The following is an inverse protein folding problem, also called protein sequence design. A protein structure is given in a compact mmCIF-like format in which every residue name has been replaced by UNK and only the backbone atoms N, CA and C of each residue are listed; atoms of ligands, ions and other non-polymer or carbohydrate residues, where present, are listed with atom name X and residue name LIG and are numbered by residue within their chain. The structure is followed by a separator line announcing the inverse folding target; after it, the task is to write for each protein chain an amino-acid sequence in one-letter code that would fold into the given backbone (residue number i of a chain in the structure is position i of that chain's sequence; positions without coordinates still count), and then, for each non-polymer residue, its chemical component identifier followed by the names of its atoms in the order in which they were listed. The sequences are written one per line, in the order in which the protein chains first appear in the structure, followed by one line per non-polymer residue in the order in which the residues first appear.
data_IF_793851887043
#
_entry.id   IF_793851887043
#
_cell.length_a   1.000
_cell.length_b   1.000
_cell.length_c   1.000
_cell.angle_alpha   90.00
_cell.angle_beta   90.00
_cell.angle_gamma   90.00
#
_symmetry.space_group_name_H-M   'P 1'
#
loop_
_entity.id
_entity.type
_entity.pdbx_description
1 polymer ?
#
# COMPACT_ATOMS: atom_id res chain seq x y z
N UNK A 1 1.22 23.21 -34.71
CA UNK A 1 1.30 23.65 -33.21
C UNK A 1 2.19 24.68 -33.15
N UNK A 2 1.97 26.13 -32.22
CA UNK A 2 2.71 26.63 -31.52
C UNK A 2 3.53 25.99 -30.12
N UNK A 3 5.16 26.29 -30.58
CA UNK A 3 5.40 25.76 -29.03
C UNK A 3 5.82 27.04 -28.29
N UNK A 4 5.54 27.31 -26.81
CA UNK A 4 5.86 28.18 -25.66
C UNK A 4 7.68 27.61 -25.33
N UNK A 5 8.24 28.70 -26.09
CA UNK A 5 9.32 29.17 -24.91
C UNK A 5 9.31 28.92 -23.49
N UNK A 6 9.96 28.22 -22.33
CA UNK A 6 9.97 27.83 -21.69
C UNK A 6 10.35 29.03 -20.86
N UNK A 7 11.20 29.99 -21.13
CA UNK A 7 11.87 30.87 -20.58
C UNK A 7 11.27 32.43 -20.66
N UNK A 8 10.65 32.98 -22.03
CA UNK A 8 10.05 34.36 -22.01
C UNK A 8 8.38 34.32 -22.68
N UNK A 9 7.93 32.55 -22.40
CA UNK A 9 6.19 32.80 -22.67
C UNK A 9 6.32 32.64 -24.01
N UNK A 10 6.85 33.50 -25.22
CA UNK A 10 6.41 33.65 -26.39
C UNK A 10 6.01 32.24 -27.12
N UNK A 11 5.03 32.50 -27.59
CA UNK A 11 5.27 31.26 -28.65
C UNK A 11 5.36 31.36 -30.48
N UNK A 12 6.23 30.88 -30.96
CA UNK A 12 6.79 30.83 -32.71
C UNK A 12 6.99 29.52 -32.88
N UNK A 13 6.82 29.44 -34.14
CA UNK A 13 7.19 28.47 -34.93
C UNK A 13 8.45 28.49 -34.97
N UNK A 14 9.31 28.38 -34.47
CA UNK A 14 11.04 28.45 -34.63
C UNK A 14 11.44 28.16 -33.17
N UNK A 15 10.64 27.87 -32.23
CA UNK A 15 10.78 27.47 -31.06
C UNK A 15 11.21 25.58 -31.46
N UNK A 16 12.54 25.28 -30.76
CA UNK A 16 13.68 24.15 -30.90
C UNK A 16 13.79 23.70 -29.09
N UNK A 17 13.50 21.95 -28.74
CA UNK A 17 13.66 21.07 -27.97
C UNK A 17 15.60 21.35 -27.63
N UNK A 18 15.66 21.55 -26.25
CA UNK A 18 16.90 21.60 -26.04
C UNK A 18 17.57 19.93 -25.95
N UNK A 19 18.57 19.41 -26.35
CA UNK A 19 19.00 17.84 -26.38
C UNK A 19 19.70 17.98 -25.10
N UNK A 20 19.67 18.40 -24.17
CA UNK A 20 19.85 18.31 -23.14
C UNK A 20 19.13 18.17 -21.74
N UNK A 21 17.64 18.92 -21.68
CA UNK A 21 17.43 18.97 -20.49
C UNK A 21 15.71 18.69 -21.55
N UNK A 22 15.64 18.39 -23.23
CA UNK A 22 13.71 18.20 -24.34
C UNK A 22 13.05 19.19 -23.58
N UNK A 23 13.57 20.13 -23.05
CA UNK A 23 12.34 21.66 -23.03
C UNK A 23 12.71 22.63 -24.53
N UNK A 24 11.38 23.48 -24.67
CA UNK A 24 11.32 24.03 -25.88
C UNK A 24 11.39 25.43 -25.60
N UNK A 25 12.41 25.49 -26.65
CA UNK A 25 12.83 27.41 -26.49
C UNK A 25 12.82 28.03 -27.57
N UNK A 26 12.70 29.36 -27.78
CA UNK A 26 12.94 30.15 -28.88
C UNK A 26 14.34 30.53 -29.53
N UNK A 27 14.52 31.04 -30.29
CA UNK A 27 16.12 31.51 -30.95
C UNK A 27 16.85 32.06 -30.11
N UNK A 28 16.36 32.90 -28.99
CA UNK A 28 17.61 33.79 -28.27
C UNK A 28 17.16 32.99 -27.22
N UNK A 29 16.84 31.87 -26.94
CA UNK A 29 17.19 31.27 -25.59
C UNK A 29 17.57 29.37 -25.51
N UNK A 30 17.69 29.00 -26.93
CA UNK A 30 17.92 28.24 -27.48
C UNK A 30 19.47 27.05 -26.94
N UNK A 31 20.55 28.07 -26.86
CA UNK A 31 21.83 28.11 -26.29
C UNK A 31 21.63 27.79 -24.88
N UNK A 32 22.00 26.07 -24.60
CA UNK A 32 22.05 25.94 -23.23
C UNK A 32 22.86 26.64 -21.72
N UNK A 33 23.38 28.03 -22.07
CA UNK A 33 24.28 28.82 -21.19
C UNK A 33 22.83 29.95 -21.16
N UNK A 34 22.28 29.97 -22.05
CA UNK A 34 20.60 31.40 -21.77
C UNK A 34 19.48 30.72 -21.09
N UNK A 35 19.49 29.43 -21.03
CA UNK A 35 18.22 28.87 -20.02
C UNK A 35 18.22 28.29 -18.83
N UNK A 36 19.76 28.46 -18.58
CA UNK A 36 20.32 27.94 -17.11
C UNK A 36 19.84 26.09 -17.54
N UNK A 37 20.51 25.62 -18.41
CA UNK A 37 20.27 24.34 -18.75
C UNK A 37 20.73 22.87 -17.27
N UNK A 38 19.50 22.80 -17.05
CA UNK A 38 19.54 21.30 -15.73
C UNK A 38 21.10 20.20 -16.48
N UNK A 39 20.56 19.67 -17.40
CA UNK A 39 20.99 18.66 -17.91
C UNK A 39 22.67 18.46 -18.70
N UNK A 40 22.97 20.13 -19.34
CA UNK A 40 24.11 20.66 -19.02
C UNK A 40 25.12 20.44 -17.91
N UNK A 41 24.38 20.73 -16.92
CA UNK A 41 25.38 21.07 -15.31
C UNK A 41 25.08 19.21 -14.75
N UNK A 42 24.83 18.73 -15.48
CA UNK A 42 24.92 16.74 -15.24
C UNK A 42 25.77 16.33 -15.74
N UNK A 43 25.37 16.57 -17.22
CA UNK A 43 26.60 16.23 -18.15
C UNK A 43 27.96 16.40 -18.45
N UNK A 44 28.45 17.67 -18.01
CA UNK A 44 29.68 18.56 -18.27
C UNK A 44 29.73 19.12 -19.19
N UNK A 45 30.09 19.69 -19.71
CA UNK A 45 30.90 20.51 -20.65
C UNK A 45 31.78 19.53 -21.50
N UNK A 46 31.58 19.02 -22.60
CA UNK A 46 32.01 18.50 -23.59
C UNK A 46 32.95 19.25 -23.53
N UNK A 47 34.16 17.81 -23.55
CA UNK A 47 35.71 18.81 -23.42
C UNK A 47 36.39 19.14 -24.61
N UNK A 48 37.21 20.41 -24.88
CA UNK A 48 37.25 20.68 -25.93
C UNK A 48 38.09 20.05 -26.84
N UNK A 49 37.77 19.41 -28.39
CA UNK A 49 38.00 18.66 -29.10
C UNK A 49 39.26 19.41 -29.70
N UNK A 50 39.96 20.43 -29.20
CA UNK A 50 40.51 21.40 -29.96
C UNK A 50 42.51 21.38 -30.05
N UNK A 51 42.41 19.95 -30.58
CA UNK A 51 44.03 20.08 -30.61
C UNK A 51 43.91 18.81 -31.97
N UNK A 52 44.49 19.19 -33.01
CA UNK A 52 45.09 18.46 -34.08
C UNK A 52 45.98 17.69 -33.86
N UNK A 53 46.74 16.46 -33.78
CA UNK A 53 47.59 15.22 -34.19
C UNK A 53 47.12 14.94 -35.45
N UNK A 54 48.07 14.81 -36.27
CA UNK A 54 47.37 14.44 -38.21
C UNK A 54 47.29 13.60 -37.98
N UNK A 55 46.51 13.01 -39.53
CA UNK A 55 46.49 12.16 -40.29
C UNK A 55 45.67 10.56 -40.26
N UNK A 56 44.54 10.22 -40.91
CA UNK A 56 44.83 10.18 -42.75
C UNK A 56 43.15 10.13 -43.17
N UNK A 57 42.73 10.62 -44.17
CA UNK A 57 42.37 10.43 -45.23
C UNK A 57 41.96 9.12 -45.10
N UNK A 58 40.20 8.46 -45.28
CA UNK A 58 39.79 8.25 -46.41
C UNK A 58 37.94 8.09 -46.04
N UNK A 59 37.26 8.73 -46.65
CA UNK A 59 35.85 8.70 -47.00
C UNK A 59 35.56 7.41 -47.72
N UNK A 60 34.47 6.75 -47.39
CA UNK A 60 33.41 6.85 -48.68
C UNK A 60 32.13 6.60 -48.58
N UNK A 61 31.71 8.20 -48.69
CA UNK A 61 30.65 8.03 -49.66
C UNK A 61 29.36 6.80 -49.64
N UNK A 62 28.36 7.39 -48.49
CA UNK A 62 27.33 6.09 -48.31
C UNK A 62 25.94 7.24 -48.58
N UNK A 63 25.61 7.43 -50.29
CA UNK A 63 24.30 7.22 -50.48
C UNK A 63 23.87 7.89 -49.73
N UNK A 64 23.12 9.48 -50.05
CA UNK A 64 22.06 10.30 -49.80
C UNK A 64 21.12 9.23 -49.95
N UNK A 65 20.24 9.17 -48.49
CA UNK A 65 18.27 8.11 -48.87
C UNK A 65 17.64 9.19 -49.20
N UNK A 66 17.17 9.45 -50.43
CA UNK A 66 16.04 11.05 -50.85
C UNK A 66 14.93 10.17 -49.65
N UNK A 67 14.23 11.59 -49.38
CA UNK A 67 13.12 11.55 -48.60
C UNK A 67 12.18 10.63 -48.37
N UNK A 68 12.45 11.08 -46.65
CA UNK A 68 11.27 10.60 -45.98
C UNK A 68 10.87 11.56 -45.07
N UNK A 69 9.32 12.19 -45.73
CA UNK A 69 8.46 13.28 -45.15
C UNK A 69 8.26 12.71 -43.66
N UNK A 70 8.66 13.82 -42.97
CA UNK A 70 8.46 14.02 -41.27
C UNK A 70 7.29 14.75 -41.17
N UNK A 71 5.91 14.16 -40.55
CA UNK A 71 4.57 14.42 -40.21
C UNK A 71 4.04 15.43 -40.03
N UNK A 72 2.57 15.56 -40.51
CA UNK A 72 1.75 16.26 -39.91
C UNK A 72 1.69 16.37 -38.29
N UNK A 73 1.38 17.08 -37.66
CA UNK A 73 0.98 17.52 -35.84
C UNK A 73 0.41 16.17 -36.01
N UNK A 74 0.79 14.76 -35.60
CA UNK A 74 -0.21 14.04 -34.96
C UNK A 74 -0.73 14.49 -33.13
N UNK A 75 -1.97 15.40 -33.53
CA UNK A 75 -2.86 15.37 -32.39
C UNK A 75 -2.63 13.88 -31.51
N UNK A 76 -2.24 14.23 -29.99
CA UNK A 76 -1.87 13.81 -29.16
C UNK A 76 -3.83 13.26 -28.70
N UNK A 77 -4.00 12.44 -29.96
CA UNK A 77 -5.27 11.14 -29.85
C UNK A 77 -5.11 10.66 -28.13
N UNK A 78 -5.91 10.42 -27.50
CA UNK A 78 -5.76 10.41 -25.82
C UNK A 78 -5.52 8.97 -26.11
N UNK A 79 -4.73 8.48 -25.69
CA UNK A 79 -3.77 7.50 -26.28
C UNK A 79 -4.80 6.20 -25.79
N UNK A 80 -5.27 5.44 -26.62
CA UNK A 80 -5.83 4.16 -26.22
C UNK A 80 -5.08 3.49 -25.65
N UNK A 81 -5.19 3.84 -24.05
CA UNK A 81 -3.64 3.06 -23.24
C UNK A 81 -3.98 1.58 -23.77
N UNK A 82 -3.51 0.94 -24.37
CA UNK A 82 -3.14 -0.48 -24.14
C UNK A 82 -2.79 -0.60 -22.65
N UNK A 83 -3.68 -0.97 -22.23
CA UNK A 83 -3.50 -1.14 -20.23
C UNK A 83 -2.16 -2.38 -20.24
N UNK A 84 -1.06 -1.68 -20.07
CA UNK A 84 -0.21 -2.40 -19.61
C UNK A 84 -0.85 -4.11 -19.39
N UNK A 85 -0.15 -5.32 -19.85
CA UNK A 85 -0.75 -6.84 -19.78
C UNK A 85 -0.20 -7.11 -18.03
N UNK A 86 0.99 -6.28 -17.69
CA UNK A 86 1.19 -6.67 -16.49
C UNK A 86 0.15 -5.73 -15.07
N UNK A 87 -0.19 -4.67 -15.64
CA UNK A 87 -0.78 -4.04 -14.74
C UNK A 87 -2.13 -4.49 -14.68
N UNK A 88 -2.76 -5.11 -15.92
CA UNK A 88 -3.78 -6.02 -15.86
C UNK A 88 -4.24 -7.48 -15.11
N UNK A 89 -2.57 -7.94 -15.37
CA UNK A 89 -2.64 -8.99 -14.37
C UNK A 89 -2.44 -8.52 -13.06
N UNK A 90 -1.84 -7.97 -12.71
CA UNK A 90 -2.02 -6.64 -11.18
C UNK A 90 -3.07 -6.78 -10.24
N UNK A 91 -4.32 -6.40 -11.60
CA UNK A 91 -5.84 -6.18 -11.17
C UNK A 91 -6.35 -6.83 -10.75
N UNK A 92 -5.82 -8.23 -12.06
CA UNK A 92 -6.47 -9.91 -11.81
C UNK A 92 -6.27 -10.31 -10.26
N UNK A 93 -4.82 -10.31 -10.21
CA UNK A 93 -4.52 -10.98 -9.05
C UNK A 93 -5.00 -10.51 -7.87
N UNK A 94 -4.81 -8.84 -8.17
CA UNK A 94 -5.30 -8.24 -6.33
C UNK A 94 -7.03 -8.63 -6.18
N UNK A 95 -7.45 -8.96 -7.88
CA UNK A 95 -9.47 -8.92 -7.50
C UNK A 95 -9.72 -10.61 -7.31
N UNK A 96 -8.36 -11.06 -7.44
CA UNK A 96 -8.86 -12.51 -7.21
C UNK A 96 -8.73 -12.79 -5.75
N UNK A 97 -7.36 -12.20 -5.33
CA UNK A 97 -7.00 -12.62 -3.81
C UNK A 97 -7.95 -11.31 -2.98
N UNK A 98 -8.90 -10.58 -3.49
CA UNK A 98 -9.80 -9.81 -2.49
C UNK A 98 -10.89 -10.42 -2.08
N UNK A 99 -11.55 -11.14 -3.33
CA UNK A 99 -12.83 -12.40 -3.15
C UNK A 99 -12.40 -13.61 -2.04
N UNK A 100 -11.05 -14.26 -2.34
CA UNK A 100 -10.37 -15.08 -1.25
C UNK A 100 -10.47 -14.42 0.15
N UNK A 101 -9.87 -13.36 0.32
CA UNK A 101 -10.43 -12.50 1.43
C UNK A 101 -11.87 -12.22 1.64
N UNK A 102 -12.49 -11.98 0.95
CA UNK A 102 -13.86 -11.49 1.53
C UNK A 102 -14.82 -12.57 1.72
N UNK A 103 -14.47 -14.08 1.43
CA UNK A 103 -15.07 -15.29 1.76
C UNK A 103 -14.12 -15.49 2.67
N UNK A 104 -13.53 -15.86 2.57
CA UNK A 104 -11.85 -16.42 3.85
C UNK A 104 -12.50 -15.44 5.18
N UNK A 105 -12.12 -14.57 5.21
CA UNK A 105 -12.28 -13.95 6.34
C UNK A 105 -13.50 -13.82 7.52
N UNK A 106 -14.92 -13.83 6.90
CA UNK A 106 -16.01 -15.16 7.78
C UNK A 106 -15.83 -15.74 8.15
N UNK A 107 -14.73 -16.79 6.76
CA UNK A 107 -14.52 -18.45 7.84
C UNK A 107 -14.03 -18.81 8.72
N UNK A 108 -12.80 -17.91 8.58
CA UNK A 108 -11.37 -17.89 9.40
C UNK A 108 -12.23 -17.15 10.42
N UNK A 109 -12.59 -15.97 11.02
CA UNK A 109 -13.16 -15.32 12.23
C UNK A 109 -13.87 -16.49 12.82
N UNK A 110 -15.09 -17.26 12.03
CA UNK A 110 -15.78 -18.22 12.32
C UNK A 110 -15.27 -19.53 13.32
N UNK A 111 -14.11 -19.85 12.88
CA UNK A 111 -12.95 -20.50 13.13
C UNK A 111 -12.23 -21.02 14.19
N UNK A 112 -11.82 -19.43 13.75
CA UNK A 112 -11.45 -19.14 15.55
C UNK A 112 -12.32 -18.43 16.32
N UNK A 113 -13.76 -18.83 16.22
CA UNK A 113 -14.67 -17.72 17.10
C UNK A 113 -15.01 -19.54 18.20
N UNK A 114 -15.09 -20.22 17.19
CA UNK A 114 -15.48 -21.83 17.64
C UNK A 114 -14.29 -22.45 18.43
N UNK A 115 -12.96 -22.12 17.84
CA UNK A 115 -11.93 -22.49 18.66
C UNK A 115 -11.54 -22.13 19.97
N UNK A 116 -11.84 -20.62 19.95
CA UNK A 116 -11.63 -19.83 21.31
C UNK A 116 -12.95 -20.39 22.31
N UNK A 117 -14.16 -20.76 21.95
CA UNK A 117 -15.43 -21.37 22.73
C UNK A 117 -15.36 -22.61 22.97
N UNK A 118 -14.84 -23.14 22.40
CA UNK A 118 -13.98 -24.93 22.50
C UNK A 118 -13.15 -24.77 23.55
N UNK A 119 -12.17 -23.54 23.27
CA UNK A 119 -10.48 -23.58 24.24
C UNK A 119 -11.05 -22.96 25.85
N UNK A 120 -12.57 -22.37 25.71
CA UNK A 120 -12.70 -21.51 26.68
C UNK A 120 -13.51 -22.94 27.66
N UNK A 121 -14.16 -23.73 26.98
CA UNK A 121 -14.64 -24.48 27.82
C UNK A 121 -14.11 -25.86 27.50
N UNK A 122 -12.69 -26.03 27.16
CA UNK A 122 -11.48 -27.05 27.67
C UNK A 122 -11.06 -26.79 28.82
N UNK A 123 -10.69 -25.19 28.97
CA UNK A 123 -10.09 -24.71 29.97
C UNK A 123 -10.17 -24.60 31.52
N UNK A 124 -11.59 -24.61 31.05
CA UNK A 124 -12.57 -24.82 32.99
C UNK A 124 -12.50 -26.24 33.31
N UNK A 125 -11.57 -27.08 33.15
CA UNK A 125 -11.55 -28.24 33.55
C UNK A 125 -11.27 -28.38 35.23
N UNK A 126 -11.84 -29.24 35.73
CA UNK A 126 -11.43 -28.60 37.31
C UNK A 126 -10.20 -29.25 38.00
N UNK A 127 -9.36 -29.19 37.14
CA UNK A 127 -7.65 -29.54 37.52
C UNK A 127 -6.78 -29.11 37.82
N UNK A 128 -6.81 -27.63 37.74
CA UNK A 128 -5.75 -27.22 38.34
C UNK A 128 -6.19 -26.23 39.77
N UNK A 129 -4.94 -26.84 40.81
CA UNK A 129 -5.10 -26.41 42.65
C UNK A 129 -4.86 -25.02 42.82
N UNK A 130 -4.50 -24.08 41.49
CA UNK A 130 -4.67 -22.12 41.54
C UNK A 130 -5.81 -22.32 41.44
N UNK A 131 -6.66 -22.73 40.22
CA UNK A 131 -8.03 -22.40 39.90
C UNK A 131 -9.20 -23.23 41.18
N UNK A 132 -8.61 -24.03 41.38
CA UNK A 132 -9.45 -24.59 43.02
C UNK A 132 -9.84 -23.66 43.87
N UNK A 133 -8.13 -23.12 44.13
CA UNK A 133 -8.62 -21.88 45.30
C UNK A 133 -9.40 -20.44 44.90
N UNK A 134 -9.16 -20.68 43.72
CA UNK A 134 -9.47 -19.22 43.13
C UNK A 134 -11.10 -19.33 42.79
N UNK A 135 -11.45 -20.77 42.44
CA UNK A 135 -12.61 -21.26 42.16
C UNK A 135 -13.14 -21.71 43.79
N UNK A 136 -12.57 -21.42 44.88
CA UNK A 136 -13.33 -21.82 46.16
C UNK A 136 -13.76 -20.42 46.79
N UNK A 137 -12.85 -19.53 46.65
CA UNK A 137 -12.93 -17.54 46.71
C UNK A 137 -14.03 -17.45 45.57
N UNK A 138 -14.35 -17.62 44.79
CA UNK A 138 -15.21 -17.80 43.65
C UNK A 138 -16.92 -17.69 44.21
N UNK A 139 -17.04 -18.73 44.89
CA UNK A 139 -18.84 -18.40 45.40
C UNK A 139 -18.28 -17.50 46.44
N UNK A 140 -17.49 -17.07 47.34
CA UNK A 140 -17.65 -16.05 48.26
C UNK A 140 -17.24 -14.72 47.60
N UNK A 141 -17.11 -14.52 46.19
CA UNK A 141 -17.40 -13.44 45.53
C UNK A 141 -18.47 -13.54 45.08
N UNK A 142 -19.16 -14.50 44.44
CA UNK A 142 -20.44 -14.85 43.65
C UNK A 142 -21.69 -14.12 44.84
N UNK A 143 -21.34 -13.90 45.81
CA UNK A 143 -22.50 -13.62 46.95
C UNK A 143 -22.77 -12.43 47.01
N UNK A 144 -22.06 -11.64 46.33
CA UNK A 144 -22.17 -10.18 46.09
C UNK A 144 -22.38 -9.19 44.65
N UNK A 145 -23.69 -10.22 44.28
CA UNK A 145 -24.60 -9.49 42.66
C UNK A 145 -23.22 -9.81 41.15
N UNK A 146 -22.33 -10.62 41.48
CA UNK A 146 -21.48 -10.05 40.65
C UNK A 146 -20.99 -11.74 39.18
N UNK A 147 -22.16 -12.37 39.44
CA UNK A 147 -22.53 -13.48 38.40
C UNK A 147 -22.81 -13.00 37.77
N UNK A 148 -23.88 -11.76 37.00
CA UNK A 148 -24.36 -11.58 35.90
C UNK A 148 -23.36 -10.73 34.97
N UNK A 149 -22.66 -9.81 35.73
CA UNK A 149 -21.00 -9.00 35.14
C UNK A 149 -20.14 -9.78 34.93
N UNK A 150 -19.46 -10.78 35.90
CA UNK A 150 -18.57 -11.66 35.66
C UNK A 150 -18.78 -12.27 34.28
N UNK A 151 -19.32 -12.61 33.84
CA UNK A 151 -19.86 -13.54 32.14
C UNK A 151 -20.45 -12.99 31.70
N UNK A 152 -20.76 -11.59 31.69
CA UNK A 152 -20.47 -10.57 30.70
C UNK A 152 -19.26 -9.89 30.62
N UNK A 153 -18.52 -9.98 31.12
CA UNK A 153 -16.66 -9.27 31.20
C UNK A 153 -16.08 -10.42 30.91
N UNK A 154 -16.41 -12.05 30.97
CA UNK A 154 -15.54 -12.84 30.30
C UNK A 154 -15.59 -13.22 28.91
N UNK A 155 -17.47 -12.82 28.49
CA UNK A 155 -18.19 -12.84 27.53
C UNK A 155 -17.75 -11.73 26.46
N UNK A 156 -17.31 -10.88 26.54
CA UNK A 156 -16.95 -9.17 26.43
C UNK A 156 -15.19 -9.27 26.04
N UNK A 157 -14.40 -9.96 26.91
CA UNK A 157 -12.91 -10.39 26.88
C UNK A 157 -12.85 -11.09 25.73
N UNK A 158 -13.81 -12.54 25.72
CA UNK A 158 -13.36 -13.50 24.95
C UNK A 158 -13.48 -12.60 23.09
N UNK A 159 -14.87 -12.39 22.85
CA UNK A 159 -15.30 -11.38 22.20
C UNK A 159 -14.23 -10.73 21.24
N UNK A 160 -13.13 -9.96 22.58
CA UNK A 160 -12.72 -8.99 22.14
C UNK A 160 -11.14 -9.14 21.31
N UNK A 161 -10.46 -10.42 22.35
CA UNK A 161 -10.12 -11.48 21.87
C UNK A 161 -9.94 -12.11 20.52
N UNK A 162 -11.40 -12.59 20.48
CA UNK A 162 -11.24 -12.49 19.02
C UNK A 162 -11.64 -11.78 17.74
N UNK A 163 -11.97 -10.83 18.11
CA UNK A 163 -12.10 -9.75 17.20
C UNK A 163 -10.64 -9.40 16.68
N UNK A 164 -9.88 -9.20 17.58
CA UNK A 164 -8.29 -8.95 17.63
C UNK A 164 -7.25 -9.57 17.13
N UNK A 165 -7.76 -11.39 17.09
CA UNK A 165 -7.24 -12.62 16.72
C UNK A 165 -7.80 -12.40 15.00
N UNK A 166 -8.76 -12.42 14.91
CA UNK A 166 -9.75 -12.76 13.96
C UNK A 166 -9.06 -11.88 12.65
N UNK A 167 -9.21 -10.64 13.67
CA UNK A 167 -8.40 -8.57 12.82
C UNK A 167 -6.78 -9.09 12.11
N UNK A 168 -6.28 -9.38 13.21
CA UNK A 168 -4.77 -9.55 13.07
C UNK A 168 -4.70 -10.59 12.34
N UNK A 169 -5.39 -11.83 11.86
CA UNK A 169 -5.46 -12.94 11.00
C UNK A 169 -5.59 -11.99 9.48
N UNK A 170 -6.33 -11.84 9.76
CA UNK A 170 -7.39 -10.81 8.43
C UNK A 170 -6.38 -9.53 7.85
N UNK A 171 -5.82 -8.56 8.52
CA UNK A 171 -4.37 -8.01 8.29
C UNK A 171 -2.87 -8.75 7.89
N UNK A 172 -2.92 -9.75 8.43
CA UNK A 172 -2.03 -10.66 7.72
C UNK A 172 -2.23 -11.12 6.81
N UNK A 173 -3.04 -12.15 6.55
CA UNK A 173 -3.69 -12.21 5.16
C UNK A 173 -3.90 -11.04 3.92
N UNK A 174 -4.33 -10.05 4.43
CA UNK A 174 -4.45 -8.64 3.86
C UNK A 174 -2.76 -8.33 3.17
N UNK A 175 -2.16 -8.33 4.25
CA UNK A 175 -0.67 -7.51 3.48
C UNK A 175 0.16 -8.54 2.81
N UNK A 176 -0.11 -10.01 3.08
CA UNK A 176 0.67 -10.65 2.48
C UNK A 176 0.06 -11.17 0.74
N UNK A 177 -1.06 -10.39 0.52
CA UNK A 177 -2.22 -10.83 -0.84
C UNK A 177 -1.80 -9.60 -1.31
N UNK A 178 -0.97 -8.46 -0.84
CA UNK A 178 -0.88 -7.32 -1.48
C UNK A 178 0.61 -6.94 -1.84
N UNK A 179 1.20 -7.63 -0.93
CA UNK A 179 2.62 -7.11 -1.62
C UNK A 179 3.48 -7.95 -2.83
N UNK A 180 2.38 -8.80 -3.44
CA UNK A 180 2.49 -9.28 -4.65
C UNK A 180 1.97 -8.85 -5.53
N UNK A 181 1.30 -7.87 -5.29
CA UNK A 181 0.34 -7.16 -6.21
C UNK A 181 1.27 -5.82 -6.44
N UNK A 182 1.86 -5.38 -5.07
CA UNK A 182 1.94 -4.02 -5.42
C UNK A 182 3.75 -4.43 -6.44
N UNK A 183 4.52 -5.80 -5.65
CA UNK A 183 5.25 -6.38 -6.19
C UNK A 183 5.29 -6.25 -7.51
N UNK A 184 4.12 -7.06 -8.50
CA UNK A 184 4.11 -6.65 -9.84
C UNK A 184 3.78 -4.99 -10.31
N UNK A 185 3.30 -3.99 -9.62
CA UNK A 185 3.02 -2.78 -9.88
C UNK A 185 4.38 -2.24 -10.13
N UNK A 186 5.22 -2.55 -8.91
CA UNK A 186 6.63 -1.46 -8.79
C UNK A 186 7.57 -2.06 -10.14
N UNK A 187 7.33 -3.35 -10.87
CA UNK A 187 7.91 -3.96 -12.37
C UNK A 187 7.77 -3.03 -13.46
N UNK A 188 6.18 -2.20 -13.29
CA UNK A 188 5.74 -1.40 -14.41
C UNK A 188 6.37 0.16 -13.96
N UNK A 189 6.15 0.68 -12.79
CA UNK A 189 6.16 1.54 -12.54
C UNK A 189 6.83 1.82 -10.82
N UNK A 190 8.46 2.24 -11.06
CA UNK A 190 8.95 1.94 -9.93
C UNK A 190 8.60 2.89 -8.63
N UNK A 191 7.89 4.28 -9.27
CA UNK A 191 7.35 4.98 -8.34
C UNK A 191 6.61 4.31 -7.02
N UNK A 192 5.73 3.26 -7.38
CA UNK A 192 5.47 2.21 -6.77
C UNK A 192 6.20 1.60 -5.29
N UNK A 193 7.59 1.73 -5.70
CA UNK A 193 8.62 1.26 -4.86
C UNK A 193 8.48 2.24 -3.21
N UNK A 194 7.92 3.01 -2.95
CA UNK A 194 7.23 3.84 -1.82
C UNK A 194 6.62 3.33 -0.94
N UNK A 195 5.25 3.09 -2.21
CA UNK A 195 4.28 2.65 -1.25
C UNK A 195 4.36 0.81 -0.73
N UNK A 196 5.17 0.18 -1.79
CA UNK A 196 5.53 -1.25 -1.08
C UNK A 196 6.33 -1.81 -0.27
N UNK A 197 7.34 -0.67 0.19
CA UNK A 197 8.14 -0.67 1.02
C UNK A 197 7.45 -0.41 2.60
N UNK A 198 6.44 0.56 2.44
CA UNK A 198 5.26 0.92 3.66
C UNK A 198 4.32 -0.38 3.67
N UNK A 199 3.99 -1.13 2.54
CA UNK A 199 2.76 -1.93 3.23
C UNK A 199 3.87 -3.47 3.85
N UNK A 200 4.86 -3.37 3.17
CA UNK A 200 6.42 -4.38 3.43
C UNK A 200 6.30 -4.68 5.12
N UNK A 201 6.76 -2.68 5.56
CA UNK A 201 6.82 -3.01 7.08
C UNK A 201 5.63 -2.77 7.54
N UNK A 202 4.71 -2.45 7.14
CA UNK A 202 3.36 -3.05 7.74
C UNK A 202 2.88 -4.53 8.10
N UNK A 203 3.32 -5.62 7.15
CA UNK A 203 3.18 -6.44 7.50
C UNK A 203 3.75 -7.62 8.74
N UNK A 204 4.81 -6.31 9.30
CA UNK A 204 5.38 -7.13 10.76
C UNK A 204 4.47 -6.95 11.73
N UNK A 205 3.85 -5.60 11.78
CA UNK A 205 3.02 -4.96 12.46
C UNK A 205 2.22 -6.09 13.50
N UNK A 206 1.36 -7.15 12.35
CA UNK A 206 0.27 -8.21 13.01
C UNK A 206 1.12 -8.97 14.16
N UNK A 207 2.29 -9.67 13.30
CA UNK A 207 3.05 -10.38 14.04
C UNK A 207 3.83 -10.04 15.68
N UNK A 208 3.78 -8.41 15.75
CA UNK A 208 4.38 -8.10 16.74
C UNK A 208 3.92 -7.87 17.81
N UNK A 209 2.29 -7.52 16.95
CA UNK A 209 1.26 -7.93 18.00
C UNK A 209 0.65 -8.48 18.89
N UNK A 210 0.43 -9.87 18.03
CA UNK A 210 0.29 -11.55 18.23
C UNK A 210 1.22 -12.02 19.16
N UNK A 211 2.66 -11.47 18.80
CA UNK A 211 3.08 -11.62 19.96
C UNK A 211 3.52 -11.35 21.19
N UNK A 212 3.06 -9.34 20.92
CA UNK A 212 3.27 -9.03 22.39
C UNK A 212 1.81 -9.87 22.94
N UNK A 213 0.48 -9.60 22.66
CA UNK A 213 -0.39 -10.37 23.19
C UNK A 213 -0.18 -11.68 24.06
N UNK A 214 0.47 -12.56 23.38
CA UNK A 214 0.43 -13.95 24.01
C UNK A 214 2.13 -13.68 24.87
N UNK A 215 2.92 -12.65 24.79
CA UNK A 215 3.47 -12.74 26.05
C UNK A 215 3.14 -12.00 27.10
N UNK A 216 2.01 -10.78 27.04
CA UNK A 216 1.19 -10.44 28.00
C UNK A 216 -0.02 -11.13 28.36
N UNK A 217 -0.40 -12.14 27.67
CA UNK A 217 -1.19 -12.67 28.38
C UNK A 217 -0.51 -14.28 29.33
N UNK A 218 0.72 -14.99 28.42
CA UNK A 218 1.55 -15.69 29.71
C UNK A 218 2.86 -15.08 30.75
N UNK A 219 1.81 -13.81 31.01
CA UNK A 219 3.15 -12.66 31.83
C UNK A 219 1.72 -12.80 33.29
N UNK A 220 0.36 -12.97 32.72
CA UNK A 220 -1.04 -12.37 33.85
C UNK A 220 -0.95 -14.06 34.20
N UNK A 221 -0.76 -15.11 33.19
CA UNK A 221 -1.27 -16.17 33.71
C UNK A 221 0.13 -16.70 34.78
N UNK A 222 1.47 -15.68 35.00
CA UNK A 222 2.42 -16.22 35.84
C UNK A 222 2.15 -15.22 36.91
N UNK A 223 1.63 -14.71 37.41
CA UNK A 223 1.12 -13.80 38.46
C UNK A 223 2.68 -13.01 39.03
N UNK A 224 3.42 -12.80 37.83
CA UNK A 224 4.85 -12.00 37.64
C UNK A 224 4.17 -10.70 37.29
N UNK A 225 4.84 -9.46 37.71
CA UNK A 225 5.09 -8.39 37.10
C UNK A 225 5.18 -7.99 35.62
N UNK A 226 4.30 -8.02 34.68
CA UNK A 226 4.44 -7.20 33.65
C UNK A 226 5.72 -6.91 33.13
N UNK A 227 6.66 -7.41 32.37
CA UNK A 227 7.29 -6.88 31.90
C UNK A 227 7.07 -5.75 31.12
N UNK A 228 7.53 -4.40 30.53
CA UNK A 228 7.05 -3.13 29.72
C UNK A 228 7.51 -3.76 28.11
N UNK A 229 8.61 -4.31 28.31
CA UNK A 229 8.70 -5.94 26.51
C UNK A 229 7.27 -5.33 25.76
N UNK A 230 6.71 -6.18 26.60
CA UNK A 230 5.04 -6.96 25.32
C UNK A 230 4.53 -5.72 24.73
N UNK A 231 4.37 -4.62 25.99
CA UNK A 231 4.04 -3.53 26.14
C UNK A 231 4.62 -2.29 25.45
N UNK A 232 5.56 -2.31 24.95
CA UNK A 232 6.31 -1.36 23.59
C UNK A 232 6.47 -2.46 22.75
N UNK A 233 6.68 -3.61 22.52
CA UNK A 233 6.17 -4.26 21.36
C UNK A 233 4.82 -4.25 20.55
N UNK A 234 3.90 -3.96 21.43
CA UNK A 234 2.48 -3.85 21.33
C UNK A 234 2.46 -2.54 20.29
N UNK A 235 3.12 -1.17 21.03
CA UNK A 235 3.27 0.16 20.57
C UNK A 235 3.79 0.03 18.82
N UNK A 236 4.91 -0.67 19.00
CA UNK A 236 5.95 -0.77 17.87
C UNK A 236 4.76 -1.32 16.67
N UNK A 237 4.24 -2.63 17.05
CA UNK A 237 3.05 -3.31 15.97
C UNK A 237 2.38 -2.41 15.34
N UNK A 238 1.63 -1.84 16.19
CA UNK A 238 0.33 -0.58 16.28
C UNK A 238 0.96 0.64 15.46
N UNK A 239 2.31 1.14 15.26
CA UNK A 239 3.04 1.83 14.65
C UNK A 239 3.21 1.48 12.90
N UNK A 240 3.91 -0.08 13.04
CA UNK A 240 3.89 -0.35 11.78
C UNK A 240 2.84 -0.87 10.78
N UNK A 241 1.40 -1.23 11.49
CA UNK A 241 0.31 -1.31 11.20
C UNK A 241 -0.07 -0.18 10.33
N UNK A 242 -0.13 1.21 10.91
CA UNK A 242 -0.20 2.79 10.62
C UNK A 242 0.43 2.78 9.50
N UNK A 243 1.78 2.72 9.05
CA UNK A 243 3.19 2.77 8.37
C UNK A 243 2.09 2.29 6.97
N UNK A 244 1.97 0.70 7.43
CA UNK A 244 1.41 -0.18 6.39
C UNK A 244 0.26 0.51 5.50
N UNK A 245 -0.99 0.80 6.78
CA UNK A 245 -2.01 1.36 6.07
C UNK A 245 -1.88 2.71 5.01
N UNK A 246 -0.59 3.31 5.47
CA UNK A 246 -0.27 4.53 4.76
C UNK A 246 0.12 4.56 3.15
N UNK A 247 1.35 3.10 3.32
CA UNK A 247 1.41 2.53 2.15
C UNK A 247 0.65 2.27 1.41
N UNK A 248 -1.30 1.48 1.74
CA UNK A 248 -1.67 1.09 0.81
C UNK A 248 -2.60 2.43 0.56
N UNK A 249 -3.13 3.24 1.25
CA UNK A 249 -3.77 4.11 0.88
C UNK A 249 -3.10 4.83 -0.57
N UNK A 250 -1.77 5.45 -0.19
CA UNK A 250 -0.11 5.97 -1.06
C UNK A 250 -0.88 5.21 -2.62
N UNK A 251 -0.78 4.21 -2.11
CA UNK A 251 -0.66 2.84 -3.58
C UNK A 251 -2.15 3.46 -4.15
N UNK A 252 -3.11 3.22 -3.34
CA UNK A 252 -4.09 3.21 -4.10
C UNK A 252 -4.59 4.34 -4.91
N UNK A 253 -4.31 5.94 -4.09
CA UNK A 253 -4.27 7.35 -4.70
C UNK A 253 -3.56 6.98 -6.07
N UNK A 254 -2.45 6.50 -6.00
CA UNK A 254 -1.44 6.18 -6.87
C UNK A 254 -2.34 5.65 -8.64
N UNK A 255 -3.08 4.16 -8.04
CA UNK A 255 -3.58 3.56 -9.14
C UNK A 255 -4.53 4.58 -9.76
N UNK A 256 -5.46 5.44 -8.86
CA UNK A 256 -6.67 6.14 -9.22
C UNK A 256 -5.96 7.28 -10.34
N UNK A 257 -4.77 7.59 -9.88
CA UNK A 257 -4.25 8.30 -10.99
C UNK A 257 -3.67 7.87 -12.38
N UNK A 258 -3.29 6.84 -12.43
CA UNK A 258 -2.91 6.30 -13.28
C UNK A 258 -4.02 5.52 -14.30
N UNK A 259 -5.32 4.91 -13.51
CA UNK A 259 -6.42 4.49 -13.83
C UNK A 259 -7.93 5.63 -14.23
N UNK A 260 -7.84 6.45 -13.87
CA UNK A 260 -8.50 7.23 -13.84
C UNK A 260 -9.85 7.45 -13.27
N UNK A 261 -10.00 5.97 -12.49
CA UNK A 261 -10.99 5.40 -11.56
C UNK A 261 -11.32 6.10 -10.34
N UNK A 262 -12.39 6.65 -10.06
CA UNK A 262 -12.46 7.79 -8.98
C UNK A 262 -12.92 6.94 -7.37
N UNK A 263 -13.54 5.69 -8.04
CA UNK A 263 -13.43 4.17 -6.59
C UNK A 263 -11.98 3.50 -5.97
N UNK A 264 -11.20 4.29 -6.35
CA UNK A 264 -10.01 3.90 -5.50
C UNK A 264 -9.72 4.68 -4.98
N UNK A 265 -9.71 6.49 -5.06
CA UNK A 265 -9.84 7.58 -4.38
C UNK A 265 -10.76 7.44 -2.99
N UNK A 266 -12.45 6.50 -3.34
CA UNK A 266 -13.25 6.41 -2.36
C UNK A 266 -12.66 5.19 -1.41
N UNK A 267 -11.96 4.42 -1.90
CA UNK A 267 -11.33 3.12 -1.43
C UNK A 267 -10.39 3.78 0.15
N UNK A 268 -9.30 4.81 -0.51
CA UNK A 268 -8.45 5.60 -0.24
C UNK A 268 -8.76 6.26 1.43
N UNK A 269 -9.90 7.06 1.07
CA UNK A 269 -10.46 7.75 1.93
C UNK A 269 -11.33 6.61 3.19
N UNK A 270 -12.05 5.66 2.60
CA UNK A 270 -12.01 4.66 3.64
C UNK A 270 -11.33 4.35 4.52
N UNK A 271 -10.16 4.05 3.45
CA UNK A 271 -8.75 3.42 4.57
C UNK A 271 -8.82 4.22 5.86
N UNK A 272 -7.97 5.92 5.29
CA UNK A 272 -7.98 6.44 6.03
C UNK A 272 -8.91 7.06 7.43
N UNK A 273 -10.04 7.10 7.12
CA UNK A 273 -11.51 7.07 8.07
C UNK A 273 -11.16 5.70 9.07
N UNK A 274 -10.59 4.21 8.27
CA UNK A 274 -10.41 3.38 9.16
C UNK A 274 -9.88 3.43 10.12
N UNK A 275 -8.41 3.77 9.56
CA UNK A 275 -7.24 4.17 10.54
C UNK A 275 -7.77 5.35 11.85
N UNK A 276 -8.02 6.23 11.46
CA UNK A 276 -8.59 7.28 12.55
C UNK A 276 -9.43 6.94 13.36
N UNK A 277 -10.53 6.15 12.99
CA UNK A 277 -11.64 5.45 13.89
C UNK A 277 -10.85 4.00 14.62
N UNK A 278 -10.14 3.70 14.36
CA UNK A 278 -9.22 2.34 14.39
C UNK A 278 -8.22 3.40 15.97
N UNK A 279 -7.80 4.25 15.62
CA UNK A 279 -6.92 4.80 16.67
C UNK A 279 -7.85 5.37 17.65
N UNK A 280 -8.65 6.19 17.21
CA UNK A 280 -10.04 6.20 18.42
C UNK A 280 -11.01 5.39 19.06
N UNK A 281 -10.08 3.92 18.86
CA UNK A 281 -11.24 2.87 19.43
C UNK A 281 -12.30 2.48 18.92
N UNK A 282 -13.02 2.92 18.17
CA UNK A 282 -14.41 3.29 17.95
C UNK A 282 -14.61 1.90 17.08
N UNK A 283 -15.64 1.18 17.46
CA UNK A 283 -16.63 -0.12 16.53
C UNK A 283 -16.37 0.49 15.34
N UNK A 284 -16.96 1.83 14.63
CA UNK A 284 -17.28 1.94 13.31
C UNK A 284 -15.79 1.74 12.41
N UNK A 285 -14.40 1.71 13.34
CA UNK A 285 -13.92 1.24 12.42
C UNK A 285 -13.63 0.10 11.16
N UNK A 286 -14.34 -0.96 12.12
CA UNK A 286 -14.12 -1.95 11.30
C UNK A 286 -15.10 -2.10 9.91
N UNK A 287 -16.40 -1.28 10.15
CA UNK A 287 -17.60 -0.97 9.16
C UNK A 287 -16.49 0.07 8.08
N UNK A 288 -16.03 0.65 8.22
CA UNK A 288 -15.17 1.62 7.76
C UNK A 288 -13.85 0.99 6.45
N UNK A 289 -13.51 0.02 7.61
CA UNK A 289 -12.37 -1.26 7.18
C UNK A 289 -12.70 -1.81 5.99
N UNK A 290 -14.13 -2.80 6.16
CA UNK A 290 -15.14 -3.30 4.97
C UNK A 290 -15.47 -2.45 4.05
N UNK A 291 -16.06 -1.09 4.18
CA UNK A 291 -16.58 -0.48 3.41
C UNK A 291 -15.09 0.31 2.17
N UNK A 292 -13.94 0.03 2.78
CA UNK A 292 -12.82 0.74 1.67
C UNK A 292 -12.51 -0.67 1.15
N UNK A 293 -12.28 -2.37 1.40
CA UNK A 293 -12.49 -3.13 0.73
C UNK A 293 -13.08 -3.29 -0.48
N UNK A 294 -14.42 -3.49 0.11
CA UNK A 294 -15.34 -3.85 -1.15
C UNK A 294 -15.51 -2.94 -1.74
N UNK A 295 -15.21 -0.88 -1.79
CA UNK A 295 -14.95 -0.26 -2.71
C UNK A 295 -13.72 -0.39 -3.50
N UNK A 296 -12.52 -0.59 -3.38
CA UNK A 296 -11.48 -1.31 -3.71
C UNK A 296 -11.75 -2.45 -4.97
N UNK A 297 -11.95 -3.67 -4.13
CA UNK A 297 -12.76 -4.81 -5.07
C UNK A 297 -13.91 -4.21 -6.49
N UNK A 298 -14.23 -3.29 -5.86
CA UNK A 298 -15.89 -2.66 -6.93
C UNK A 298 -14.83 -1.55 -8.10
N UNK A 299 -13.77 -1.14 -7.24
CA UNK A 299 -13.00 -0.59 -8.08
C UNK A 299 -11.78 -1.20 -9.27
N UNK A 300 -11.32 -2.36 -8.56
CA UNK A 300 -10.44 -3.11 -9.43
C UNK A 300 -11.40 -3.85 -10.87
N UNK A 301 -12.28 -4.53 -9.95
CA UNK A 301 -13.47 -5.13 -11.03
C UNK A 301 -13.74 -4.41 -12.29
N UNK A 302 -14.21 -3.03 -12.12
CA UNK A 302 -14.70 -1.80 -12.65
C UNK A 302 -13.26 -1.41 -13.52
N UNK A 303 -12.29 -1.31 -13.11
CA UNK A 303 -11.11 -1.66 -13.99
C UNK A 303 -10.28 -2.26 -15.08
N UNK A 304 -10.86 -3.84 -14.73
CA UNK A 304 -10.42 -4.87 -15.37
C UNK A 304 -11.95 -4.91 -16.48
N UNK A 305 -12.89 -4.74 -16.19
CA UNK A 305 -13.91 -4.81 -17.44
C UNK A 305 -13.82 -3.73 -18.50
N UNK A 306 -13.28 -2.09 -17.91
CA UNK A 306 -12.59 -1.52 -19.08
C UNK A 306 -11.64 -1.77 -19.98
N UNK A 307 -10.74 -2.69 -19.56
CA UNK A 307 -9.54 -3.40 -20.22
C UNK A 307 -10.17 -4.48 -21.50
N UNK A 308 -11.04 -5.22 -20.91
CA UNK A 308 -11.88 -6.40 -22.11
C UNK A 308 -12.76 -5.89 -23.14
N UNK A 309 -12.89 -4.42 -23.34
CA UNK A 309 -13.62 -3.78 -24.25
C UNK A 309 -12.93 -3.39 -25.18
#
# INVERSE_FOLDING_TARGET
MLQRCHVCGRTDETCKPCPYCNWWFCGQHLDPEQHDCMGLKIMGKPVDASKPEKQETLVPLVKQTSYSKSPAPVAEKAGESVLDENLVKGLGKLNKLLLIYAIGSPVGSMIAFTLAVSFASLSFGPSLPLLSTIMSLWPMLYGLGFTTLGVFLGALFMLILLAVGGGLMILFLQYGFLLPAFRSFRKYDESFGKPLLLVGAGCVGPLMLLTAIIAMLMGSASGKPVSNTPIMLFWIGVALLAVGQIGLVAGLLKLRRKLGNPRFSAAATMFILNLVLSLALSPLAAIAGLAGWILTDLATGSALKKTHR
#
